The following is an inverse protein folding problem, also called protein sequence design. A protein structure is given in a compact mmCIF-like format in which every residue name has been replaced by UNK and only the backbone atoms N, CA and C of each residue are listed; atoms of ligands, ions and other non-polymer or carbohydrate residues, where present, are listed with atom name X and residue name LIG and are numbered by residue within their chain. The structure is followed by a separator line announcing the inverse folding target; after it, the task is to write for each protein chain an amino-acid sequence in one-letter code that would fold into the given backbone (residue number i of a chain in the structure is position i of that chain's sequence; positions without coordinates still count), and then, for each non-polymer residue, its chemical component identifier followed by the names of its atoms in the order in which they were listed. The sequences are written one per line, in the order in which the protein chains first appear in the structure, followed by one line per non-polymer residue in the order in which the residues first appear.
data_IF_049776232957
#
_entry.id   IF_049776232957
#
_cell.length_a   1.000
_cell.length_b   1.000
_cell.length_c   1.000
_cell.angle_alpha   90.00
_cell.angle_beta   90.00
_cell.angle_gamma   90.00
#
_symmetry.space_group_name_H-M   'P 1'
#
loop_
_entity.id
_entity.type
_entity.pdbx_description
1 polymer ?
#
# COMPACT_ATOMS: atom_id res chain seq x y z
N UNK A 1 -11.60 -7.37 3.16
CA UNK A 1 -10.05 -7.55 4.24
C UNK A 1 -9.44 -5.98 4.34
N UNK A 2 -9.06 -5.40 5.64
CA UNK A 2 -8.35 -4.75 5.77
C UNK A 2 -7.18 -4.94 6.16
N UNK A 3 -5.98 -4.26 5.77
CA UNK A 3 -4.68 -4.04 5.94
C UNK A 3 -4.43 -3.59 6.98
N UNK A 4 -3.28 -4.60 7.83
CA UNK A 4 -2.84 -4.31 9.15
C UNK A 4 -1.39 -3.94 8.95
N UNK A 5 -1.11 -3.44 10.36
CA UNK A 5 0.51 -2.82 10.26
C UNK A 5 1.43 -3.97 10.52
N UNK A 6 2.66 -4.36 9.49
CA UNK A 6 3.24 -5.15 9.48
C UNK A 6 3.06 -6.09 8.37
N UNK A 7 1.50 -6.17 7.84
CA UNK A 7 1.60 -6.81 6.46
C UNK A 7 2.77 -6.43 5.17
N UNK A 8 2.98 -7.59 4.91
CA UNK A 8 3.80 -7.38 3.36
C UNK A 8 2.71 -7.07 2.69
N UNK A 9 3.19 -6.24 1.48
CA UNK A 9 2.69 -5.48 0.65
C UNK A 9 3.29 -5.90 -0.98
N UNK A 10 2.64 -5.40 -2.22
CA UNK A 10 3.57 -5.57 -3.08
C UNK A 10 2.44 -4.19 -3.84
N UNK A 11 2.92 -3.54 -4.29
CA UNK A 11 2.27 -2.55 -5.33
C UNK A 11 2.30 -3.12 -6.60
N UNK A 12 0.63 -3.94 -6.79
CA UNK A 12 0.70 -4.92 -8.13
C UNK A 12 0.13 -3.73 -9.15
N UNK A 13 -0.53 -3.01 -9.09
CA UNK A 13 -1.02 -2.12 -10.11
C UNK A 13 -0.79 -0.58 -9.81
N UNK A 14 -0.93 0.52 -10.68
CA UNK A 14 -1.35 2.24 -10.71
C UNK A 14 -2.62 2.13 -10.12
N UNK A 15 -2.93 3.15 -9.20
CA UNK A 15 -4.15 3.41 -8.73
C UNK A 15 -5.21 4.54 -9.91
N UNK A 16 -5.78 4.40 -9.88
CA UNK A 16 -7.10 4.90 -10.71
C UNK A 16 -7.24 6.65 -10.23
N UNK A 17 -7.09 6.19 -8.81
CA UNK A 17 -6.84 7.71 -8.13
C UNK A 17 -6.27 9.00 -8.20
N UNK A 18 -6.87 9.88 -8.11
CA UNK A 18 -6.32 11.32 -7.80
C UNK A 18 -5.18 12.10 -7.48
N UNK A 19 -5.10 10.87 -6.25
CA UNK A 19 -3.60 11.00 -5.56
C UNK A 19 -2.20 10.26 -6.38
N UNK A 20 -2.52 9.21 -6.86
CA UNK A 20 -1.48 8.78 -7.61
C UNK A 20 -0.78 9.36 -8.38
N UNK A 21 0.39 10.08 -8.60
CA UNK A 21 1.06 11.01 -8.95
C UNK A 21 2.04 10.10 -10.43
N UNK A 22 2.93 10.28 -11.33
CA UNK A 22 2.89 9.93 -12.23
C UNK A 22 4.97 9.21 -11.84
N UNK A 23 5.16 9.61 -10.53
CA UNK A 23 6.48 9.23 -10.25
C UNK A 23 6.30 7.86 -9.61
N UNK A 24 5.12 7.56 -8.83
CA UNK A 24 4.23 6.24 -8.62
C UNK A 24 4.38 5.23 -9.26
N UNK A 25 4.44 5.36 -10.79
CA UNK A 25 4.40 4.36 -11.40
C UNK A 25 5.47 3.31 -11.03
N UNK A 26 6.59 3.73 -11.16
CA UNK A 26 8.08 3.45 -10.69
C UNK A 26 7.95 2.51 -9.42
N UNK A 27 6.84 3.05 -8.32
CA UNK A 27 6.65 2.15 -6.98
C UNK A 27 5.69 0.61 -7.63
N UNK A 28 5.60 0.81 -8.91
CA UNK A 28 4.74 -0.56 -8.97
C UNK A 28 5.88 -1.73 -9.56
N UNK A 29 5.12 -3.26 -8.75
CA UNK A 29 6.16 -4.16 -8.30
C UNK A 29 7.31 -3.90 -7.63
N UNK A 30 7.30 -2.94 -6.50
CA UNK A 30 7.42 -2.73 -5.28
C UNK A 30 6.96 -4.06 -3.89
N UNK A 31 8.21 -4.58 -3.06
CA UNK A 31 7.17 -4.64 -2.31
C UNK A 31 7.79 -3.87 -0.90
N UNK A 32 7.13 -4.40 0.05
CA UNK A 32 7.29 -3.12 1.49
C UNK A 32 6.16 -3.77 2.41
N UNK A 33 5.73 -3.02 3.44
CA UNK A 33 4.98 -3.52 4.54
C UNK A 33 3.98 -2.08 5.29
N UNK A 34 3.47 -2.49 5.27
CA UNK A 34 2.24 -1.31 6.37
C UNK A 34 2.66 -0.83 7.16
N UNK A 35 2.92 0.43 7.87
CA UNK A 35 3.55 1.47 8.63
C UNK A 35 2.82 1.77 9.66
N UNK A 36 1.19 2.43 8.71
CA UNK A 36 0.29 2.59 9.42
C UNK A 36 -1.17 2.78 8.50
N UNK A 37 -2.08 1.26 8.64
CA UNK A 37 -3.15 0.73 7.88
C UNK A 37 -4.44 2.18 7.62
N UNK A 38 -4.20 3.19 8.64
CA UNK A 38 -5.15 4.37 8.64
C UNK A 38 -6.53 3.94 8.66
N UNK A 39 -6.86 3.10 9.65
CA UNK A 39 -8.02 2.40 9.99
C UNK A 39 -8.91 3.11 10.57
N UNK A 40 -8.92 4.72 10.83
CA UNK A 40 -9.74 5.47 11.68
C UNK A 40 -10.92 5.70 11.42
N UNK A 41 -11.24 5.89 9.94
CA UNK A 41 -12.36 5.89 9.39
C UNK A 41 -12.20 4.65 8.37
N UNK A 42 -13.37 4.04 7.58
CA UNK A 42 -13.91 2.77 6.85
C UNK A 42 -14.26 3.32 5.97
N UNK A 43 -13.56 3.85 5.19
CA UNK A 43 -13.15 5.02 4.04
C UNK A 43 -12.32 4.08 2.92
N UNK A 44 -13.36 3.67 2.34
CA UNK A 44 -12.25 2.97 0.89
C UNK A 44 -11.47 3.84 0.31
N UNK A 45 -11.19 4.77 -0.22
CA UNK A 45 -10.51 6.14 -0.82
C UNK A 45 -9.15 6.18 0.37
N UNK A 46 -9.26 6.00 1.60
CA UNK A 46 -8.25 6.13 2.59
C UNK A 46 -7.25 6.02 2.19
N UNK A 47 -5.96 6.70 2.18
CA UNK A 47 -4.64 6.67 1.90
C UNK A 47 -3.68 5.79 3.18
N UNK A 48 -2.95 4.96 2.66
CA UNK A 48 -2.51 3.75 3.68
C UNK A 48 -1.19 4.02 3.35
N UNK A 49 -0.69 4.58 5.01
CA UNK A 49 1.45 4.31 4.82
C UNK A 49 2.01 2.92 4.67
N UNK A 50 2.67 3.35 3.98
CA UNK A 50 3.51 2.33 3.51
C UNK A 50 5.09 2.35 3.44
N UNK A 51 5.74 1.55 3.65
CA UNK A 51 7.11 1.79 4.12
C UNK A 51 7.87 0.60 2.13
N UNK A 52 8.26 1.11 1.64
CA UNK A 52 8.74 0.93 0.19
C UNK A 52 10.20 0.14 0.34
N UNK A 53 10.53 -1.10 0.37
CA UNK A 53 12.09 -1.10 0.03
C UNK A 53 12.93 -0.77 -0.40
N UNK A 54 13.91 0.09 -0.13
CA UNK A 54 14.62 1.36 -1.22
C UNK A 54 13.56 2.57 -1.79
N UNK A 55 12.68 3.16 -1.24
CA UNK A 55 11.98 3.84 -1.54
C UNK A 55 11.64 4.89 -0.28
N UNK A 56 11.78 3.98 0.82
CA UNK A 56 11.08 5.16 1.62
C UNK A 56 9.76 4.73 2.42
N UNK A 57 9.45 5.69 3.34
CA UNK A 57 8.25 5.68 4.11
C UNK A 57 6.82 6.66 2.37
N UNK A 58 5.69 6.66 2.13
CA UNK A 58 4.99 6.64 1.03
C UNK A 58 3.47 6.16 1.84
N UNK A 59 2.62 7.13 1.05
CA UNK A 59 0.90 6.84 1.69
C UNK A 59 0.67 6.50 -0.03
N UNK A 60 0.26 4.93 -0.28
CA UNK A 60 -0.59 4.82 -1.33
C UNK A 60 -1.78 4.47 -0.89
N UNK A 61 -2.80 4.35 -1.92
CA UNK A 61 -4.53 3.97 -1.67
C UNK A 61 -3.95 2.40 -1.81
N UNK A 62 -5.46 1.78 -0.95
CA UNK A 62 -5.45 0.52 -0.62
C UNK A 62 -5.63 -0.36 -1.86
N UNK A 63 -6.27 0.45 -3.07
CA UNK A 63 -6.45 -0.47 -4.29
C UNK A 63 -5.29 -0.87 -5.14
N UNK A 64 -4.39 0.23 -5.54
CA UNK A 64 -2.53 -0.62 -5.65
C UNK A 64 -2.36 -1.08 -4.98
N UNK A 65 -2.35 -1.53 -3.40
CA UNK A 65 -1.30 -2.75 -2.66
C UNK A 65 -2.15 -3.63 -2.80
N UNK A 66 -1.76 -5.13 -2.59
CA UNK A 66 -2.04 -6.27 -1.97
C UNK A 66 -1.41 -6.81 -1.37
N UNK A 67 -1.90 -7.63 -0.45
CA UNK A 67 -1.32 -8.34 0.29
C UNK A 67 -0.16 -9.38 -0.33
N UNK A 68 0.83 -9.26 -0.03
CA UNK A 68 2.03 -10.39 -0.81
C UNK A 68 3.13 -11.28 0.14
N UNK A 69 2.04 -12.89 0.36
CA UNK A 69 2.57 -13.48 1.12
C UNK A 69 2.75 -13.28 2.58
N UNK A 70 1.75 -14.15 3.52
CA UNK A 70 2.05 -14.13 5.02
C UNK A 70 0.95 -14.95 5.02
N UNK A 71 0.48 -16.09 4.47
CA UNK A 71 -0.57 -17.21 5.04
C UNK A 71 0.43 -18.00 5.55
N UNK A 72 0.38 -17.98 7.27
CA UNK A 72 0.83 -18.41 8.34
C UNK A 72 -0.85 -19.38 8.68
N UNK A 73 -0.63 -20.47 8.83
CA UNK A 73 -2.07 -21.37 9.79
C UNK A 73 -3.07 -20.71 10.44
#
# INVERSE_FOLDING_TARGET
MEFQRGDKIEVYRRSEDEAWEPYMDDFVGSHGFITDPDTTVNDPDALIEVSLVGKGTHRLPQDSLRRFGGGES
#
